data_IF_895611054685
#
_entry.id   IF_895611054685
#
_cell.length_a   1.000
_cell.length_b   1.000
_cell.length_c   1.000
_cell.angle_alpha   90.00
_cell.angle_beta   90.00
_cell.angle_gamma   90.00
#
_symmetry.space_group_name_H-M   'P 1'
#
loop_
_entity.id
_entity.type
_entity.pdbx_description
1 polymer ?
#
# COMPACT_ATOMS: atom_id res chain seq x y z
N UNK A 1 50.82 -11.76 64.89
CA UNK A 1 52.46 -12.53 64.02
C UNK A 1 51.74 -12.56 62.53
N UNK A 2 52.10 -11.59 61.78
CA UNK A 2 53.67 -10.67 61.39
C UNK A 2 52.71 -9.19 60.65
N UNK A 3 53.09 -8.01 61.01
CA UNK A 3 53.81 -7.26 60.20
C UNK A 3 54.09 -7.70 58.75
N UNK A 4 53.52 -6.78 57.92
CA UNK A 4 54.17 -7.08 56.06
C UNK A 4 54.71 -5.25 56.16
N UNK A 5 55.59 -4.44 56.35
CA UNK A 5 55.96 -3.34 55.54
C UNK A 5 56.49 -3.51 53.88
N UNK A 6 55.37 -2.73 53.46
CA UNK A 6 55.40 -2.21 52.33
C UNK A 6 56.40 -0.70 51.81
N UNK A 7 57.17 -0.80 51.57
CA UNK A 7 57.85 0.10 50.46
C UNK A 7 57.28 1.46 50.13
N UNK A 8 57.08 2.54 51.20
CA UNK A 8 56.48 3.60 50.53
C UNK A 8 57.53 4.07 48.91
N UNK A 9 56.59 4.26 48.10
CA UNK A 9 57.25 4.66 46.64
C UNK A 9 57.59 5.86 46.71
N UNK A 10 58.72 6.47 45.94
CA UNK A 10 59.55 7.87 46.27
C UNK A 10 58.61 8.65 45.33
N UNK A 11 58.59 9.91 46.33
CA UNK A 11 57.54 11.05 45.61
C UNK A 11 58.31 11.30 44.93
N UNK A 12 57.60 11.09 43.36
CA UNK A 12 57.46 11.89 41.95
C UNK A 12 57.83 13.56 41.92
N UNK A 13 58.78 14.35 41.93
CA UNK A 13 58.89 16.01 42.00
C UNK A 13 57.25 16.22 40.87
N UNK A 14 56.40 17.40 41.46
CA UNK A 14 55.38 17.87 40.36
C UNK A 14 56.31 17.99 39.14
N UNK A 15 55.50 17.85 37.88
CA UNK A 15 55.66 18.03 36.40
C UNK A 15 55.71 19.78 36.75
N UNK A 16 56.17 20.51 35.63
CA UNK A 16 56.07 22.10 35.22
C UNK A 16 54.79 21.91 34.49
N UNK A 17 54.11 22.87 34.54
CA UNK A 17 53.17 23.27 33.55
C UNK A 17 52.97 23.00 32.39
N UNK A 18 51.73 22.16 31.97
CA UNK A 18 52.17 22.00 30.10
C UNK A 18 51.84 23.36 29.69
N UNK A 19 53.16 24.24 28.57
CA UNK A 19 52.80 25.47 27.68
C UNK A 19 50.90 24.94 27.76
N UNK A 20 50.22 25.95 27.30
CA UNK A 20 48.80 25.81 27.32
C UNK A 20 49.05 25.95 25.30
N UNK A 21 48.29 25.54 24.62
CA UNK A 21 47.86 25.39 23.63
C UNK A 21 47.32 26.58 22.79
N UNK A 22 47.71 27.83 21.93
CA UNK A 22 47.11 28.98 21.42
C UNK A 22 45.86 28.74 21.63
N UNK A 23 44.89 29.47 21.48
CA UNK A 23 43.20 29.58 21.41
C UNK A 23 42.82 29.38 20.11
N UNK A 24 42.42 27.75 20.11
CA UNK A 24 41.51 27.48 18.63
C UNK A 24 40.55 28.34 18.99
N UNK A 25 40.41 28.60 17.47
CA UNK A 25 39.37 29.16 17.46
C UNK A 25 37.89 28.79 17.98
N UNK A 26 37.57 29.06 18.80
CA UNK A 26 35.83 28.62 19.32
C UNK A 26 34.78 28.62 18.13
N UNK A 27 34.87 27.37 17.69
CA UNK A 27 33.93 27.12 16.63
C UNK A 27 32.57 27.92 16.90
N UNK A 28 32.15 28.69 16.35
CA UNK A 28 30.78 29.58 16.63
C UNK A 28 29.60 28.27 16.92
N UNK A 29 29.07 27.97 17.95
CA UNK A 29 28.16 27.05 18.02
C UNK A 29 27.02 27.04 17.02
N UNK A 30 26.86 26.22 15.68
CA UNK A 30 26.00 26.61 14.64
C UNK A 30 24.82 26.49 15.43
N UNK A 31 23.69 27.72 15.33
CA UNK A 31 22.36 27.72 15.79
C UNK A 31 21.68 26.68 14.98
N UNK A 32 21.23 25.33 16.39
CA UNK A 32 20.86 24.71 16.28
C UNK A 32 19.28 25.21 16.04
N UNK A 33 19.10 24.87 14.58
CA UNK A 33 17.61 25.59 14.23
C UNK A 33 16.71 24.53 14.20
N UNK A 34 16.13 24.52 15.89
CA UNK A 34 14.38 23.44 15.71
C UNK A 34 13.39 24.01 14.62
N UNK A 35 13.83 24.85 13.92
CA UNK A 35 12.91 25.10 12.46
C UNK A 35 13.36 24.01 11.56
N UNK A 36 13.00 23.04 11.55
CA UNK A 36 13.57 22.35 10.00
C UNK A 36 11.96 23.44 9.02
N UNK A 37 12.52 24.03 8.10
CA UNK A 37 11.71 24.24 7.37
C UNK A 37 10.57 23.38 6.87
N UNK A 38 9.26 23.64 6.75
CA UNK A 38 8.20 22.74 6.16
C UNK A 38 8.32 22.48 4.41
N UNK A 39 8.51 21.51 4.33
CA UNK A 39 8.90 20.52 2.98
C UNK A 39 8.09 21.24 2.05
N UNK A 40 9.16 21.91 1.05
CA UNK A 40 7.83 22.13 -0.30
C UNK A 40 7.28 21.94 -0.85
N UNK A 41 5.70 22.05 -1.08
CA UNK A 41 4.75 21.16 -1.49
C UNK A 41 5.26 20.81 -2.66
N UNK A 42 4.97 18.91 -2.73
CA UNK A 42 4.90 19.03 -4.30
C UNK A 42 5.18 19.41 -5.28
N UNK A 43 5.43 20.05 -6.70
CA UNK A 43 5.09 20.77 -7.63
C UNK A 43 4.04 20.04 -8.00
N UNK A 44 3.10 20.94 -8.89
CA UNK A 44 1.63 21.00 -9.69
C UNK A 44 1.50 19.42 -10.13
N UNK A 45 2.42 19.43 -11.06
CA UNK A 45 2.95 18.35 -11.81
C UNK A 45 2.99 16.76 -11.07
N UNK A 46 3.65 16.68 -9.96
CA UNK A 46 3.54 15.40 -9.01
C UNK A 46 2.29 15.54 -8.65
N UNK A 47 1.49 16.01 -8.17
CA UNK A 47 -0.06 16.22 -7.58
C UNK A 47 -0.88 15.71 -8.74
N UNK A 48 -0.68 16.39 -9.80
CA UNK A 48 -1.41 15.40 -11.22
C UNK A 48 -0.95 13.99 -11.34
N UNK A 49 0.57 13.67 -11.07
CA UNK A 49 0.94 12.30 -11.47
C UNK A 49 0.02 11.59 -10.70
N UNK A 50 0.42 11.85 -9.36
CA UNK A 50 -0.32 11.30 -8.43
C UNK A 50 -1.82 10.64 -8.54
N UNK A 51 -2.73 11.65 -8.66
CA UNK A 51 -4.05 11.75 -8.86
C UNK A 51 -4.67 10.49 -10.13
N UNK A 52 -3.66 11.05 -11.09
CA UNK A 52 -3.79 10.19 -12.58
C UNK A 52 -3.73 8.49 -12.50
N UNK A 53 -2.03 8.37 -11.87
CA UNK A 53 -2.05 7.09 -11.12
C UNK A 53 -3.44 6.43 -10.27
N UNK A 54 -3.91 6.86 -9.61
CA UNK A 54 -4.70 6.93 -8.78
C UNK A 54 -6.00 6.18 -9.44
N UNK A 55 -6.65 6.80 -10.16
CA UNK A 55 -7.93 6.62 -11.35
C UNK A 55 -7.50 5.91 -12.37
N UNK A 56 -6.27 5.49 -12.48
CA UNK A 56 -5.84 4.36 -13.52
C UNK A 56 -6.19 3.08 -12.55
N UNK A 57 -5.29 2.65 -11.55
CA UNK A 57 -5.48 1.83 -10.62
C UNK A 57 -6.93 1.47 -10.07
N UNK A 58 -7.77 2.48 -10.10
CA UNK A 58 -8.97 2.04 -10.08
C UNK A 58 -9.49 1.79 -10.90
N UNK A 59 -9.13 2.36 -12.43
CA UNK A 59 -10.18 1.75 -13.38
C UNK A 59 -10.00 0.66 -13.85
N UNK A 60 -8.16 -0.21 -13.82
CA UNK A 60 -7.85 -1.13 -14.00
C UNK A 60 -8.56 -2.60 -12.89
N UNK A 61 -8.87 -1.68 -11.40
CA UNK A 61 -9.21 -2.81 -10.84
C UNK A 61 -10.86 -2.95 -11.19
N UNK A 62 -12.35 -2.04 -11.59
CA UNK A 62 -12.86 -2.36 -12.21
C UNK A 62 -12.96 -3.28 -13.48
N UNK A 63 -12.28 -2.80 -14.51
CA UNK A 63 -11.87 -3.82 -15.43
C UNK A 63 -11.39 -5.01 -15.13
N UNK A 64 -10.59 -5.70 -13.82
CA UNK A 64 -10.40 -6.89 -13.37
C UNK A 64 -11.35 -7.40 -12.73
N UNK A 65 -12.16 -6.86 -12.05
CA UNK A 65 -13.59 -7.21 -11.71
C UNK A 65 -14.67 -8.17 -12.34
N UNK A 66 -14.82 -7.13 -13.62
CA UNK A 66 -15.64 -7.40 -14.50
C UNK A 66 -15.22 -8.60 -15.87
N UNK A 67 -13.65 -8.59 -15.92
CA UNK A 67 -12.91 -9.72 -16.63
C UNK A 67 -13.05 -11.36 -16.14
N UNK A 68 -12.76 -11.02 -14.64
CA UNK A 68 -12.78 -11.82 -13.82
C UNK A 68 -14.06 -12.42 -13.43
N UNK A 69 -15.04 -11.65 -13.28
CA UNK A 69 -16.51 -12.42 -12.83
C UNK A 69 -17.25 -13.34 -14.96
N UNK A 70 -16.63 -12.47 -16.07
CA UNK A 70 -17.09 -12.54 -17.38
C UNK A 70 -16.59 -14.33 -17.54
N UNK A 71 -14.89 -14.85 -16.92
CA UNK A 71 -14.26 -15.54 -16.94
C UNK A 71 -14.96 -16.50 -16.60
N UNK A 72 -15.57 -15.88 -15.24
CA UNK A 72 -15.99 -17.66 -14.17
C UNK A 72 -17.31 -18.00 -14.79
N UNK A 73 -18.35 -16.84 -15.39
CA UNK A 73 -19.33 -17.14 -16.02
C UNK A 73 -19.66 -18.12 -16.97
N UNK A 74 -17.98 -17.56 -18.07
CA UNK A 74 -17.50 -18.67 -19.07
C UNK A 74 -17.26 -19.89 -18.78
N UNK A 75 -16.41 -19.82 -18.02
CA UNK A 75 -16.08 -21.08 -17.70
C UNK A 75 -17.01 -22.05 -17.22
N UNK A 76 -17.77 -22.26 -16.22
CA UNK A 76 -18.72 -22.60 -15.90
C UNK A 76 -20.28 -22.93 -16.72
N UNK A 77 -20.38 -22.03 -18.02
CA UNK A 77 -21.04 -21.31 -18.82
C UNK A 77 -22.31 -21.16 -17.71
N UNK A 78 -22.47 -20.62 -16.91
CA UNK A 78 -23.27 -20.12 -16.17
C UNK A 78 -23.75 -18.86 -16.20
N UNK A 79 -24.86 -18.64 -16.84
CA UNK A 79 -25.51 -16.93 -17.11
C UNK A 79 -24.00 -16.39 -18.09
N UNK A 80 -23.69 -17.32 -18.94
CA UNK A 80 -22.79 -16.72 -19.94
C UNK A 80 -23.49 -16.72 -22.03
N UNK A 81 -24.95 -16.67 -21.62
CA UNK A 81 -26.36 -16.21 -22.52
C UNK A 81 -26.24 -14.77 -23.27
N UNK A 82 -26.43 -14.57 -24.13
CA UNK A 82 -26.20 -13.17 -24.74
C UNK A 82 -26.84 -12.23 -23.43
N UNK A 83 -27.94 -12.22 -22.75
CA UNK A 83 -28.64 -11.13 -21.92
C UNK A 83 -27.44 -11.56 -20.58
N UNK A 84 -26.49 -11.94 -20.50
CA UNK A 84 -25.56 -12.25 -19.19
C UNK A 84 -24.34 -11.47 -19.97
N UNK A 85 -24.00 -11.41 -20.78
CA UNK A 85 -22.74 -10.69 -21.79
C UNK A 85 -23.46 -9.22 -22.14
N UNK A 86 -24.54 -8.95 -22.25
CA UNK A 86 -24.77 -7.49 -21.98
C UNK A 86 -24.92 -7.34 -20.47
N UNK A 87 -25.28 -7.68 -19.70
CA UNK A 87 -25.21 -7.49 -18.26
C UNK A 87 -23.64 -7.03 -17.57
N UNK A 88 -23.01 -8.04 -18.16
CA UNK A 88 -21.17 -7.31 -17.58
C UNK A 88 -20.67 -6.61 -18.63
N UNK A 89 -21.21 -6.57 -20.11
CA UNK A 89 -20.52 -4.98 -20.26
C UNK A 89 -21.48 -3.86 -20.24
N UNK A 90 -22.41 -3.61 -19.38
CA UNK A 90 -23.16 -2.24 -18.97
C UNK A 90 -22.84 -2.32 -17.46
N UNK A 91 -21.94 -3.19 -16.61
CA UNK A 91 -21.67 -3.35 -15.45
C UNK A 91 -20.12 -3.01 -15.86
N UNK A 92 -19.49 -3.21 -16.88
CA UNK A 92 -18.02 -2.71 -17.25
C UNK A 92 -18.05 -0.89 -17.28
N UNK A 93 -19.22 -0.74 -18.19
CA UNK A 93 -18.89 0.57 -18.16
C UNK A 93 -19.12 1.56 -17.18
N UNK A 94 -19.75 0.59 -16.14
CA UNK A 94 -20.34 1.57 -14.75
C UNK A 94 -19.19 1.49 -13.49
N UNK A 95 -18.49 0.03 -14.01
CA UNK A 95 -17.04 -0.05 -12.67
C UNK A 95 -15.91 -0.16 -12.80
N UNK A 96 -15.63 0.67 -14.56
CA UNK A 96 -13.94 1.03 -14.26
C UNK A 96 -14.44 2.61 -13.88
N UNK A 97 -15.41 3.26 -14.38
CA UNK A 97 -15.43 4.55 -13.91
C UNK A 97 -15.94 4.58 -12.38
N UNK A 98 -16.55 4.19 -11.75
CA UNK A 98 -16.88 3.54 -10.30
C UNK A 98 -15.45 3.56 -9.44
N UNK A 99 -14.81 2.25 -10.06
CA UNK A 99 -13.35 2.13 -9.47
C UNK A 99 -12.22 3.45 -9.24
N UNK A 100 -12.39 4.26 -10.44
CA UNK A 100 -11.95 4.92 -10.73
C UNK A 100 -11.93 6.23 -9.83
N UNK A 101 -12.92 6.55 -9.59
CA UNK A 101 -13.80 7.64 -8.57
C UNK A 101 -13.49 7.45 -7.20
N UNK A 102 -13.71 5.72 -6.56
CA UNK A 102 -13.54 5.19 -5.67
C UNK A 102 -12.21 5.29 -5.51
N UNK A 103 -10.81 5.27 -6.06
CA UNK A 103 -9.60 5.15 -5.80
C UNK A 103 -9.12 6.67 -5.48
N UNK A 104 -9.66 7.64 -6.57
CA UNK A 104 -9.35 9.20 -6.31
C UNK A 104 -9.92 9.84 -5.18
N UNK A 105 -11.47 9.30 -4.42
CA UNK A 105 -11.75 9.61 -2.84
C UNK A 105 -10.58 9.23 -2.00
N UNK A 106 -10.53 7.69 -1.73
CA UNK A 106 -9.79 7.34 -1.15
C UNK A 106 -7.94 7.82 -1.07
N UNK A 107 -7.61 8.07 -2.08
CA UNK A 107 -6.37 9.22 -2.16
C UNK A 107 -6.41 10.29 -2.50
N UNK A 108 -7.63 11.12 -2.27
CA UNK A 108 -7.50 12.54 -1.53
C UNK A 108 -7.99 12.51 -0.30
N UNK A 109 -8.48 11.70 0.35
CA UNK A 109 -9.15 11.59 2.22
C UNK A 109 -7.46 10.89 2.89
N UNK A 110 -6.83 10.41 2.01
CA UNK A 110 -5.66 10.02 2.58
C UNK A 110 -4.28 11.13 2.12
N UNK A 111 -4.41 12.35 1.54
CA UNK A 111 -3.40 13.02 1.01
C UNK A 111 -2.54 13.81 1.83
N UNK A 112 -2.90 13.09 2.94
CA UNK A 112 -2.03 13.45 4.23
C UNK A 112 -0.89 12.62 4.91
N UNK A 113 -1.19 11.57 3.93
CA UNK A 113 -0.26 10.25 4.36
C UNK A 113 1.22 10.27 3.26
N UNK A 114 2.03 9.81 4.49
CA UNK A 114 3.09 9.65 2.61
C UNK A 114 2.99 8.08 1.60
N UNK A 115 3.22 8.37 0.43
CA UNK A 115 3.05 8.21 -0.52
C UNK A 115 2.55 6.72 -0.15
N UNK A 116 3.34 5.98 0.28
CA UNK A 116 3.72 4.21 -0.07
C UNK A 116 2.19 3.97 1.13
N UNK A 117 2.13 4.72 2.67
CA UNK A 117 1.24 4.26 3.45
C UNK A 117 -0.15 4.69 2.41
N UNK A 118 -0.47 5.61 1.91
CA UNK A 118 -1.40 5.60 0.84
C UNK A 118 -1.90 5.13 0.29
N UNK A 119 -0.65 3.63 -0.38
CA UNK A 119 -1.10 3.11 -1.73
C UNK A 119 -1.91 1.99 -1.04
N UNK A 120 -1.24 1.31 0.14
CA UNK A 120 -2.09 0.48 0.92
C UNK A 120 -3.24 0.64 1.14
N UNK A 121 -4.17 0.86 1.75
CA UNK A 121 -5.51 1.27 1.88
C UNK A 121 -6.73 1.16 0.38
N UNK A 122 -5.64 2.20 -0.50
CA UNK A 122 -6.77 2.08 -1.72
C UNK A 122 -6.58 0.81 -2.29
N UNK A 123 -5.22 -0.02 -2.39
CA UNK A 123 -5.02 -1.47 -2.69
C UNK A 123 -6.04 -2.13 -1.97
N UNK A 124 -6.50 -2.27 -1.14
CA UNK A 124 -7.02 -3.15 0.16
C UNK A 124 -8.79 -2.64 -0.42
N UNK A 125 -9.22 -1.91 0.02
CA UNK A 125 -10.09 -1.20 -1.01
C UNK A 125 -10.99 -1.23 -2.44
N UNK A 126 -9.75 -1.42 -3.19
CA UNK A 126 -9.96 -2.06 -4.47
C UNK A 126 -9.81 -3.66 -4.79
N UNK A 127 -9.47 -3.97 -3.99
CA UNK A 127 -9.25 -5.60 -3.98
C UNK A 127 -10.31 -5.79 -3.29
N UNK A 128 -10.97 -6.05 -2.24
CA UNK A 128 -11.89 -5.91 -1.55
C UNK A 128 -13.51 -5.66 -2.53
N UNK A 129 -13.31 -4.58 -3.39
CA UNK A 129 -14.26 -4.25 -4.63
C UNK A 129 -14.78 -5.28 -5.58
N UNK A 130 -13.25 -5.73 -5.97
CA UNK A 130 -12.63 -6.84 -6.68
C UNK A 130 -13.55 -8.71 -6.56
N UNK A 131 -13.01 -8.52 -4.96
CA UNK A 131 -13.57 -10.24 -4.76
C UNK A 131 -15.22 -9.72 -4.20
N UNK A 132 -15.86 -8.98 -3.33
CA UNK A 132 -16.89 -8.87 -3.58
C UNK A 132 -17.74 -9.05 -4.67
N UNK A 133 -17.17 -8.32 -5.71
CA UNK A 133 -18.01 -7.69 -7.39
C UNK A 133 -17.98 -9.59 -7.81
N UNK A 134 -16.88 -10.42 -7.54
CA UNK A 134 -16.73 -11.81 -8.03
C UNK A 134 -17.84 -12.67 -7.40
N UNK A 135 -17.95 -12.50 -6.18
CA UNK A 135 -18.94 -13.18 -5.07
C UNK A 135 -19.88 -12.80 -5.26
N UNK A 136 -20.90 -11.94 -5.79
CA UNK A 136 -21.73 -11.51 -6.29
C UNK A 136 -22.14 -11.52 -7.72
N UNK A 137 -21.00 -11.70 -8.38
CA UNK A 137 -21.63 -11.11 -10.44
C UNK A 137 -20.80 -12.82 -10.41
N UNK A 138 -19.71 -12.98 -10.72
CA UNK A 138 -19.36 -13.82 -11.00
C UNK A 138 -19.76 -15.37 -10.99
N UNK A 139 -19.96 -15.86 -9.66
CA UNK A 139 -20.38 -17.26 -9.41
C UNK A 139 -22.33 -16.79 -8.97
N UNK A 140 -22.49 -17.47 -9.87
CA UNK A 140 -24.10 -17.61 -10.12
C UNK A 140 -24.80 -18.88 -9.00
N UNK A 141 -24.82 -18.92 -7.68
CA UNK A 141 -25.28 -20.13 -6.83
C UNK A 141 -26.75 -20.45 -7.47
N UNK A 142 -26.96 -21.69 -7.46
CA UNK A 142 -28.24 -22.15 -7.79
C UNK A 142 -28.70 -21.96 -9.61
N UNK A 143 -27.50 -21.24 -10.29
CA UNK A 143 -28.05 -20.99 -11.74
C UNK A 143 -27.21 -22.79 -12.47
N UNK A 144 -28.30 -23.18 -13.51
CA UNK A 144 -27.67 -24.23 -13.84
C UNK A 144 -26.69 -23.91 -15.09
N UNK A 145 -25.42 -24.20 -14.07
CA UNK A 145 -24.34 -24.04 -15.45
C UNK A 145 -24.23 -25.88 -16.18
N UNK A 146 -24.26 -25.54 -17.49
CA UNK A 146 -23.98 -27.02 -18.69
C UNK A 146 -22.52 -27.49 -18.77
N UNK A 147 -21.28 -26.80 -18.39
CA UNK A 147 -20.14 -26.93 -18.60
C UNK A 147 -19.59 -28.61 -18.34
N UNK A 148 -20.33 -29.09 -17.07
CA UNK A 148 -19.74 -29.88 -16.46
C UNK A 148 -18.27 -29.86 -15.61
N UNK A 149 -17.96 -28.84 -15.51
CA UNK A 149 -16.53 -28.38 -15.27
C UNK A 149 -16.72 -27.36 -14.10
N UNK A 150 -17.72 -27.14 -13.37
CA UNK A 150 -17.97 -26.61 -12.05
C UNK A 150 -18.91 -26.90 -10.94
N UNK A 151 -18.90 -26.84 -10.06
CA UNK A 151 -19.41 -27.81 -9.00
C UNK A 151 -21.44 -27.20 -9.14
N UNK A 152 -22.71 -26.54 -8.14
CA UNK A 152 -23.35 -26.44 -7.75
C UNK A 152 -23.57 -25.45 -7.37
N UNK A 153 -22.28 -24.60 -7.50
CA UNK A 153 -22.14 -22.95 -6.25
C UNK A 153 -21.44 -22.49 -8.00
N UNK A 154 -21.26 -23.22 -8.79
CA UNK A 154 -20.31 -21.90 -10.21
C UNK A 154 -19.22 -21.27 -9.37
N UNK A 155 -18.32 -22.06 -8.73
CA UNK A 155 -17.16 -21.34 -8.40
C UNK A 155 -15.69 -22.26 -9.71
N UNK A 156 -15.23 -21.82 -10.38
CA UNK A 156 -14.39 -22.38 -11.14
C UNK A 156 -12.88 -22.59 -10.28
N UNK A 157 -12.52 -23.66 -10.22
CA UNK A 157 -10.88 -24.37 -9.75
C UNK A 157 -10.01 -23.65 -9.32
N UNK A 158 -9.76 -22.73 -10.20
CA UNK A 158 -8.86 -21.95 -10.07
C UNK A 158 -9.03 -20.76 -9.11
N UNK A 159 -10.49 -20.58 -8.61
CA UNK A 159 -10.63 -19.75 -7.68
C UNK A 159 -10.00 -19.99 -6.36
N UNK A 160 -9.59 -19.14 -5.70
CA UNK A 160 -9.18 -19.67 -4.00
C UNK A 160 -10.20 -19.82 -3.30
N UNK A 161 -10.54 -21.11 -2.68
CA UNK A 161 -11.16 -21.47 -1.94
C UNK A 161 -11.45 -20.48 -0.46
N UNK A 162 -10.42 -19.93 -0.08
CA UNK A 162 -10.72 -19.10 1.14
C UNK A 162 -11.07 -17.75 1.02
N UNK A 163 -11.59 -17.11 -0.46
CA UNK A 163 -11.86 -16.06 -1.10
C UNK A 163 -13.88 -16.65 -1.22
N UNK A 164 -14.62 -15.51 -0.28
CA UNK A 164 -15.37 -15.38 -1.10
C UNK A 164 -15.91 -15.68 -2.39
N UNK A 165 -17.00 -16.71 -2.74
CA UNK A 165 -17.49 -16.90 -4.10
C UNK A 165 -18.81 -17.09 -4.31
#
# INVERSE_FOLDING_TARGET
>A
MTHRDLPLSPQQPPLPPRPQPPFAPQSQPQPQTWYQAPAKPPGQLAARLQLAGAALLGAVAGWSAVSLASNARAYCDAGWEGGGRFEMTFLLVLMVPGCALLSLLVAFLLRRLPLLLRAVPVLLVLAVVVVWFFATKGTLDGYHGDSGLCGADNVPPWWPAWLPS
#
